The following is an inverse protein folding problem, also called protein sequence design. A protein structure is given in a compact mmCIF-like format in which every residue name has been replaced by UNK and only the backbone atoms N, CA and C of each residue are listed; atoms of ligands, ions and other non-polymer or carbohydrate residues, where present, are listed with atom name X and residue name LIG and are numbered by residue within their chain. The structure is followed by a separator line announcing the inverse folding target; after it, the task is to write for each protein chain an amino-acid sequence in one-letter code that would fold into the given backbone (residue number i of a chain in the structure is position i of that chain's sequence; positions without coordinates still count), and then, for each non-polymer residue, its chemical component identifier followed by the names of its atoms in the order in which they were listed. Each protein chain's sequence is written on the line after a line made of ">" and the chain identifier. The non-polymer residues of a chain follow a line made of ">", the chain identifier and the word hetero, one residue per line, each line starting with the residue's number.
data_IF_540006874064
#
_entry.id   IF_540006874064
#
_cell.length_a   1.000
_cell.length_b   1.000
_cell.length_c   1.000
_cell.angle_alpha   90.00
_cell.angle_beta   90.00
_cell.angle_gamma   90.00
#
_symmetry.space_group_name_H-M   'P 1'
#
loop_
_entity.id
_entity.type
_entity.pdbx_description
1 polymer ?
#
# COMPACT_ATOMS: atom_id res chain seq x y z
N UNK A 1 6.11 12.39 -7.88
CA UNK A 1 4.67 12.16 -7.34
C UNK A 1 4.90 10.68 -6.68
N UNK A 2 4.32 10.10 -5.31
CA UNK A 2 4.38 9.47 -4.84
C UNK A 2 2.92 8.60 -4.35
N UNK A 3 2.58 7.85 -5.12
CA UNK A 3 0.85 7.18 -5.36
C UNK A 3 0.75 5.76 -4.87
N UNK A 4 -0.19 5.58 -4.18
CA UNK A 4 -0.69 3.99 -3.60
C UNK A 4 -0.19 2.89 -5.25
N UNK A 5 -0.49 1.47 -5.13
CA UNK A 5 -0.47 0.55 -5.70
C UNK A 5 -1.23 1.29 -7.27
N UNK A 6 -0.48 0.96 -8.13
CA UNK A 6 -0.87 0.82 -9.09
C UNK A 6 -2.42 -0.45 -9.75
N UNK A 7 -2.12 -1.58 -8.82
CA UNK A 7 -2.92 -2.64 -9.15
C UNK A 7 -3.93 -2.32 -7.97
N UNK A 8 -4.10 -1.59 -7.33
CA UNK A 8 -5.19 -1.15 -6.04
C UNK A 8 -6.25 0.12 -6.71
N UNK A 9 -5.34 0.93 -7.61
CA UNK A 9 -6.31 2.46 -8.15
C UNK A 9 -5.46 2.63 -9.63
N UNK A 10 -6.45 2.96 -10.39
CA UNK A 10 -6.15 3.66 -11.84
C UNK A 10 -5.00 5.41 -11.46
N UNK A 11 -4.57 5.35 -10.51
CA UNK A 11 -4.13 7.13 -10.14
C UNK A 11 -2.37 6.88 -10.78
N UNK A 12 -2.22 6.06 -10.36
CA UNK A 12 -0.15 5.70 -10.89
C UNK A 12 -0.75 5.70 -12.51
N UNK A 13 -1.23 4.99 -13.30
CA UNK A 13 -1.60 5.06 -14.62
C UNK A 13 -2.37 6.49 -15.25
N UNK A 14 -3.19 6.92 -14.53
CA UNK A 14 -3.74 8.59 -14.78
C UNK A 14 -2.47 9.51 -14.87
N UNK A 15 -1.45 9.54 -13.86
CA UNK A 15 -0.26 10.20 -13.40
C UNK A 15 1.21 9.73 -14.90
N UNK A 16 0.96 8.60 -15.12
CA UNK A 16 1.96 8.32 -16.02
C UNK A 16 1.49 8.93 -17.61
N UNK A 17 0.22 9.21 -18.01
CA UNK A 17 -0.37 9.18 -18.85
C UNK A 17 -0.20 10.88 -18.92
N UNK A 18 -0.64 11.54 -17.98
CA UNK A 18 -0.46 13.11 -17.92
C UNK A 18 0.78 13.32 -17.53
N UNK A 19 1.95 13.10 -17.48
CA UNK A 19 2.99 13.19 -17.64
C UNK A 19 4.09 13.01 -19.33
N UNK A 20 3.14 11.89 -19.82
CA UNK A 20 3.99 11.44 -21.11
C UNK A 20 2.99 12.82 -22.29
N UNK A 21 2.01 13.33 -21.67
CA UNK A 21 1.46 14.00 -22.44
C UNK A 21 2.09 15.28 -22.34
N UNK A 22 3.02 15.44 -21.11
CA UNK A 22 3.74 16.98 -21.04
C UNK A 22 4.71 17.02 -21.89
N UNK A 23 5.32 15.73 -21.67
CA UNK A 23 6.64 15.36 -22.90
C UNK A 23 7.90 16.17 -21.83
N UNK A 24 7.79 15.78 -20.60
CA UNK A 24 8.94 16.13 -19.93
C UNK A 24 9.42 15.12 -18.93
N UNK A 25 10.73 14.90 -18.51
CA UNK A 25 11.31 14.09 -17.45
C UNK A 25 11.35 14.55 -16.45
N UNK A 26 11.08 15.88 -16.06
CA UNK A 26 11.27 16.45 -14.65
C UNK A 26 9.69 16.13 -13.67
N UNK A 27 9.38 14.64 -14.34
CA UNK A 27 8.62 14.12 -13.42
C UNK A 27 8.40 12.99 -13.07
N UNK A 28 8.99 12.76 -11.97
CA UNK A 28 9.18 11.22 -11.46
C UNK A 28 8.05 10.72 -10.97
N UNK A 29 7.70 9.58 -11.32
CA UNK A 29 6.67 9.24 -10.82
C UNK A 29 6.67 7.30 -9.75
N UNK A 30 6.16 7.60 -8.61
CA UNK A 30 6.65 6.30 -7.69
C UNK A 30 5.04 5.74 -7.57
N UNK A 31 5.66 4.46 -8.08
CA UNK A 31 4.59 3.29 -7.49
C UNK A 31 4.85 2.50 -5.99
N UNK A 32 4.15 2.77 -4.76
CA UNK A 32 4.58 2.47 -3.51
C UNK A 32 4.25 0.97 -3.44
N UNK A 33 3.49 0.59 -4.49
CA UNK A 33 2.87 -0.95 -4.12
C UNK A 33 2.04 -1.30 -2.69
N UNK A 34 1.52 0.04 -1.92
CA UNK A 34 1.25 0.21 -0.75
C UNK A 34 -0.30 1.10 -0.32
N UNK A 35 -0.68 1.16 -0.05
CA UNK A 35 -1.98 2.39 0.35
C UNK A 35 -1.70 2.72 2.03
N UNK A 36 -2.51 3.66 2.11
CA UNK A 36 -2.57 4.25 3.41
C UNK A 36 -1.31 5.02 4.49
N UNK A 37 -1.21 4.76 5.54
CA UNK A 37 0.61 5.43 6.24
C UNK A 37 1.30 5.20 5.83
N UNK A 38 1.74 3.71 5.33
CA UNK A 38 2.78 2.91 4.72
C UNK A 38 3.37 3.68 3.50
N UNK A 39 1.96 4.40 2.60
CA UNK A 39 2.41 4.90 1.53
C UNK A 39 2.62 6.43 2.07
N UNK A 40 2.23 6.78 3.03
CA UNK A 40 2.87 8.30 3.88
C UNK A 40 4.50 8.32 4.29
N UNK A 41 4.59 7.19 4.57
CA UNK A 41 6.24 6.68 4.97
C UNK A 41 6.68 7.25 3.62
N UNK A 42 6.81 7.03 2.89
CA UNK A 42 7.28 7.08 1.36
C UNK A 42 7.26 8.61 1.19
N UNK A 43 6.45 9.41 1.42
CA UNK A 43 6.05 11.05 1.38
C UNK A 43 7.29 11.40 2.16
N UNK A 44 7.48 11.19 3.60
CA UNK A 44 7.79 11.34 4.52
C UNK A 44 9.59 11.19 4.04
N UNK A 45 9.72 10.04 3.64
CA UNK A 45 11.36 9.50 3.27
C UNK A 45 11.77 10.62 1.94
N UNK A 46 10.84 10.89 1.25
CA UNK A 46 11.10 11.61 -0.36
C UNK A 46 11.53 13.29 0.51
N UNK A 47 10.68 13.53 1.30
CA UNK A 47 11.18 15.08 2.33
C UNK A 47 12.36 15.12 2.85
N UNK A 48 12.79 13.75 3.44
CA UNK A 48 13.67 13.57 3.90
C UNK A 48 15.40 13.47 3.04
N UNK A 49 15.33 12.54 2.03
CA UNK A 49 16.28 12.45 1.22
C UNK A 49 16.42 14.10 0.01
N UNK A 50 15.18 14.41 -0.20
CA UNK A 50 15.35 16.23 -0.89
C UNK A 50 16.15 17.02 -0.49
N UNK A 51 16.33 16.96 1.20
CA UNK A 51 16.31 18.36 2.01
C UNK A 51 17.60 17.56 2.24
N UNK A 52 18.05 16.59 2.37
CA UNK A 52 19.82 16.13 1.93
C UNK A 52 20.29 16.58 0.34
N UNK A 53 19.51 17.35 -0.54
CA UNK A 53 19.78 18.07 -1.82
C UNK A 53 19.98 16.68 -2.93
N UNK A 54 19.33 15.69 -2.87
CA UNK A 54 18.73 14.46 -3.39
C UNK A 54 17.98 15.04 -4.94
N UNK A 55 18.23 14.61 -6.00
CA UNK A 55 17.29 15.10 -6.79
C UNK A 55 16.37 13.97 -7.22
N UNK A 56 15.72 14.67 -8.24
CA UNK A 56 14.27 13.56 -7.86
C UNK A 56 14.12 12.08 -8.45
N UNK A 57 15.25 11.83 -9.18
CA UNK A 57 15.61 10.99 -9.71
C UNK A 57 16.26 9.58 -9.20
N UNK A 58 17.53 10.33 -7.90
CA UNK A 58 18.15 9.97 -6.82
C UNK A 58 17.31 9.08 -5.72
N UNK A 59 16.26 10.36 -5.57
CA UNK A 59 15.14 9.80 -4.60
C UNK A 59 14.25 8.65 -4.99
N UNK A 60 13.68 9.02 -6.36
CA UNK A 60 12.90 7.65 -6.88
C UNK A 60 13.77 6.06 -6.61
N UNK A 61 15.03 6.01 -6.66
CA UNK A 61 15.81 4.91 -6.98
C UNK A 61 16.24 4.48 -5.51
N UNK A 62 15.99 5.54 -4.20
CA UNK A 62 16.31 5.15 -2.88
C UNK A 62 14.86 4.53 -2.48
N UNK A 63 14.26 5.17 -3.07
CA UNK A 63 12.66 4.30 -2.69
C UNK A 63 12.05 3.35 -3.16
N UNK A 64 12.73 2.90 -4.54
CA UNK A 64 12.96 1.57 -5.48
C UNK A 64 13.16 0.69 -4.37
N UNK A 65 14.40 1.16 -3.73
CA UNK A 65 15.46 -0.44 -2.78
C UNK A 65 14.43 -0.30 -1.70
N UNK A 66 13.52 0.17 -0.96
CA UNK A 66 12.77 0.53 0.35
C UNK A 66 11.62 -0.50 0.17
N UNK A 67 11.13 0.09 -1.23
CA UNK A 67 9.35 -0.89 -1.55
C UNK A 67 9.74 -2.08 -1.28
N UNK A 68 10.07 -2.79 -1.79
CA UNK A 68 10.47 -4.43 -1.91
C UNK A 68 10.47 -5.33 0.06
N UNK A 69 10.70 -3.92 0.70
CA UNK A 69 11.49 -4.25 2.14
C UNK A 69 10.04 -3.47 3.15
N UNK A 70 9.24 -3.47 2.89
CA UNK A 70 8.46 -2.60 3.15
C UNK A 70 7.27 -3.97 3.89
N UNK A 71 6.56 -3.34 5.21
CA UNK A 71 5.74 -4.51 5.64
C UNK A 71 4.83 -3.87 5.61
N UNK A 72 3.61 -4.10 5.53
CA UNK A 72 2.17 -3.44 6.12
C UNK A 72 1.13 -4.24 6.08
N UNK A 73 0.70 -4.26 7.51
CA UNK A 73 -0.83 -4.76 7.89
C UNK A 73 -1.70 -3.80 7.95
N UNK A 74 -2.82 -4.53 7.41
CA UNK A 74 -4.53 -3.74 8.36
C UNK A 74 -5.13 -4.77 9.16
N UNK A 75 -6.18 -4.84 9.70
CA UNK A 75 -6.81 -5.09 10.57
C UNK A 75 -8.65 -4.53 9.89
N UNK A 76 -9.30 -5.50 9.77
CA UNK A 76 -10.75 -5.51 9.55
C UNK A 76 -11.66 -6.27 10.00
N UNK A 77 -12.76 -6.00 10.72
CA UNK A 77 -13.64 -6.55 11.18
C UNK A 77 -14.96 -7.17 10.13
N UNK A 78 -14.80 -6.42 8.52
CA UNK A 78 -15.81 -6.82 7.38
C UNK A 78 -14.89 -6.81 6.56
N UNK A 79 -14.49 -7.87 5.44
CA UNK A 79 -14.00 -7.00 3.94
C UNK A 79 -15.33 -7.10 3.01
N UNK A 80 -16.11 -7.41 3.17
CA UNK A 80 -17.19 -7.09 2.52
C UNK A 80 -17.13 -5.52 1.67
N UNK A 81 -16.69 -4.25 1.90
CA UNK A 81 -16.31 -3.40 1.07
C UNK A 81 -15.41 -3.28 -0.06
N UNK A 82 -14.40 -4.31 0.62
CA UNK A 82 -12.98 -4.41 -0.68
C UNK A 82 -13.49 -5.32 -1.57
N UNK A 83 -14.12 -6.85 -1.06
CA UNK A 83 -14.44 -7.62 -2.05
C UNK A 83 -15.43 -6.70 -3.19
N UNK A 84 -16.67 -5.83 -2.74
CA UNK A 84 -17.81 -5.25 -3.52
C UNK A 84 -16.70 -4.44 -3.99
N UNK A 85 -16.03 -3.80 -3.92
CA UNK A 85 -15.07 -2.97 -4.80
C UNK A 85 -13.79 -3.47 -5.25
N UNK A 86 -13.76 -5.02 -5.18
CA UNK A 86 -12.33 -5.44 -6.14
C UNK A 86 -11.23 -5.34 -5.53
N UNK A 87 -11.03 -4.82 -4.30
CA UNK A 87 -9.87 -4.66 -4.05
C UNK A 87 -9.04 -5.88 -3.36
N UNK A 88 -9.99 -6.95 -3.14
CA UNK A 88 -9.53 -8.10 -2.35
C UNK A 88 -10.36 -9.44 -3.34
N UNK A 89 -10.05 -10.66 -3.65
CA UNK A 89 -10.47 -11.92 -4.23
C UNK A 89 -11.31 -11.94 -3.43
N UNK A 90 -12.87 -12.47 -4.22
CA UNK A 90 -14.12 -13.27 -3.08
C UNK A 90 -13.64 -14.54 -2.41
N UNK A 91 -12.58 -15.15 -2.92
CA UNK A 91 -11.85 -16.58 -1.82
C UNK A 91 -11.43 -16.03 -0.80
N UNK A 92 -10.31 -14.48 -1.04
CA UNK A 92 -10.22 -13.93 0.29
C UNK A 92 -11.19 -13.21 1.40
N UNK A 93 -11.89 -12.73 0.73
CA UNK A 93 -13.13 -11.91 1.07
C UNK A 93 -14.07 -13.18 2.25
N UNK A 94 -14.34 -14.14 1.47
CA UNK A 94 -15.00 -15.30 2.50
C UNK A 94 -14.76 -15.30 3.73
N UNK A 95 -13.94 -14.76 4.33
CA UNK A 95 -13.53 -14.59 5.91
C UNK A 95 -14.24 -14.12 6.70
N UNK A 96 -15.21 -15.08 6.78
CA UNK A 96 -16.03 -14.72 8.56
C UNK A 96 -16.90 -13.59 8.88
N UNK A 97 -18.49 -13.82 8.90
CA UNK A 97 -19.45 -13.46 9.46
C UNK A 97 -19.25 -13.22 10.83
N UNK A 98 -18.12 -13.99 11.34
CA UNK A 98 -18.21 -14.39 13.07
C UNK A 98 -18.18 -13.45 14.08
N UNK A 99 -18.97 -13.57 14.91
CA UNK A 99 -18.73 -12.64 15.55
C UNK A 99 -17.77 -12.02 16.31
N UNK A 100 -16.73 -10.76 16.29
CA UNK A 100 -15.76 -10.68 16.78
C UNK A 100 -14.00 -11.25 16.07
N UNK A 101 -14.19 -12.01 15.13
CA UNK A 101 -13.35 -12.38 14.48
C UNK A 101 -12.75 -10.86 13.81
N UNK A 102 -11.41 -10.81 13.52
CA UNK A 102 -10.61 -9.79 13.13
C UNK A 102 -9.94 -10.31 12.16
N UNK A 103 -9.80 -10.19 10.49
CA UNK A 103 -9.13 -10.43 9.63
C UNK A 103 -8.01 -9.59 9.58
N UNK A 104 -6.47 -9.62 9.78
CA UNK A 104 -5.52 -9.54 9.02
C UNK A 104 -5.02 -9.38 7.64
N UNK A 105 -5.20 -8.01 7.09
CA UNK A 105 -4.50 -7.75 5.72
C UNK A 105 -3.02 -7.37 5.73
N UNK A 106 -2.55 -8.24 4.61
CA UNK A 106 -1.06 -7.53 3.97
C UNK A 106 -0.96 -7.34 2.99
N UNK A 107 0.12 -7.41 2.21
CA UNK A 107 0.18 -7.21 0.66
C UNK A 107 1.21 -7.56 -0.04
N UNK A 108 0.50 -8.16 -1.29
CA UNK A 108 1.61 -9.65 -2.23
C UNK A 108 1.44 -8.13 -3.56
N UNK A 109 2.40 -8.51 -4.18
CA UNK A 109 2.78 -7.76 -5.48
C UNK A 109 1.36 -6.62 -5.57
N UNK A 110 1.54 -5.45 -4.71
CA UNK A 110 0.51 -4.65 -4.34
C UNK A 110 -0.51 -4.47 -4.29
N UNK A 111 -1.02 -6.16 -4.13
CA UNK A 111 -2.56 -6.39 -4.20
C UNK A 111 -2.71 -6.60 -2.71
N UNK A 112 -3.87 -6.15 -2.24
CA UNK A 112 -4.62 -7.22 -0.45
C UNK A 112 -4.51 -8.67 -0.44
N UNK A 113 -3.95 -9.26 0.59
CA UNK A 113 -3.75 -10.44 0.43
C UNK A 113 -4.48 -11.22 2.21
N UNK A 114 -4.93 -11.81 2.31
CA UNK A 114 -5.48 -12.32 3.89
C UNK A 114 -4.12 -12.76 4.68
N UNK A 115 -3.97 -12.29 5.53
CA UNK A 115 -2.28 -13.19 6.07
C UNK A 115 -3.18 -14.20 7.29
N UNK A 116 -4.15 -13.85 8.32
CA UNK A 116 -4.18 -14.35 9.41
C UNK A 116 -5.91 -14.05 9.81
N UNK A 117 -6.09 -14.72 10.34
CA UNK A 117 -7.44 -14.33 11.61
C UNK A 117 -7.51 -14.57 12.85
N UNK A 118 -7.77 -13.64 14.00
CA UNK A 118 -7.90 -13.90 15.21
C UNK A 118 -8.75 -13.15 15.68
N UNK A 119 -9.11 -13.67 16.79
CA UNK A 119 -10.33 -13.18 17.61
C UNK A 119 -10.38 -11.94 18.64
N UNK A 120 -10.80 -10.76 18.65
CA UNK A 120 -10.87 -9.77 19.32
C UNK A 120 -9.81 -8.33 19.08
N UNK A 121 -9.47 -7.90 19.02
CA UNK A 121 -8.90 -6.84 19.14
C UNK A 121 -7.04 -7.14 20.18
N UNK A 122 -7.30 -7.43 20.97
CA UNK A 122 -6.03 -7.54 22.05
C UNK A 122 -5.63 -8.32 20.74
N UNK A 123 -5.62 -9.48 20.37
CA UNK A 123 -5.30 -10.76 19.79
C UNK A 123 -4.61 -10.27 18.50
N UNK A 124 -5.41 -9.22 17.95
CA UNK A 124 -5.32 -8.89 16.63
C UNK A 124 -4.03 -7.40 16.57
N UNK A 125 -4.12 -6.70 17.96
CA UNK A 125 -2.86 -5.77 17.86
C UNK A 125 -1.66 -6.77 18.33
N UNK A 126 -1.43 -7.80 19.28
CA UNK A 126 -0.48 -8.28 19.32
C UNK A 126 0.11 -9.37 17.68
N UNK A 127 -0.77 -9.60 17.21
CA UNK A 127 -0.60 -10.08 15.80
C UNK A 127 0.43 -9.23 14.88
N UNK A 128 -0.51 -8.11 14.90
CA UNK A 128 0.25 -7.17 13.77
C UNK A 128 1.57 -6.56 14.31
N UNK A 129 1.98 -7.11 15.93
CA UNK A 129 3.04 -5.87 16.05
C UNK A 129 4.42 -7.05 16.23
N UNK A 130 3.74 -8.29 16.17
CA UNK A 130 4.53 -9.66 15.86
C UNK A 130 5.18 -10.06 14.72
N UNK A 131 4.51 -9.31 13.68
CA UNK A 131 4.38 -9.43 11.96
C UNK A 131 5.70 -9.09 11.41
#
# INVERSE_FOLDING_TARGET
>A
AILMSSNMSGTYNSACIARDMLETEDIVIVDTQVITSAQGFFVLKACELRDKGLKAEEIEEELLKIIPKMNASLCFESLENLVRGGRISKTAGAIGTALGLKVIIGFEDGMMTSKDKVRGNKKALKKIISD
#
